data_IF_195193213723
#
_entry.id   IF_195193213723
#
_cell.length_a   1.000
_cell.length_b   1.000
_cell.length_c   1.000
_cell.angle_alpha   90.00
_cell.angle_beta   90.00
_cell.angle_gamma   90.00
#
_symmetry.space_group_name_H-M   'P 1'
#
loop_
_entity.id
_entity.type
_entity.pdbx_description
1 polymer ?
#
# COMPACT_ATOMS: atom_id res chain seq x y z
N UNK A 1 26.26 7.68 -4.88
CA UNK A 1 25.67 6.68 -4.51
C UNK A 1 24.99 6.50 -5.71
N UNK A 2 24.64 4.75 -5.24
CA UNK A 2 23.80 4.13 -6.39
C UNK A 2 22.91 3.34 -6.67
N UNK A 3 21.96 4.10 -7.91
CA UNK A 3 20.11 3.85 -7.26
C UNK A 3 20.40 2.69 -7.83
N UNK A 4 19.21 1.76 -6.72
CA UNK A 4 18.69 -0.03 -7.02
C UNK A 4 18.01 0.35 -8.54
N UNK A 5 18.45 -0.71 -9.38
CA UNK A 5 17.72 -1.24 -10.42
C UNK A 5 17.03 -2.20 -10.11
N UNK A 6 15.55 -1.89 -10.32
CA UNK A 6 14.33 -3.17 -10.03
C UNK A 6 14.32 -3.72 -11.81
N UNK A 7 14.36 -4.59 -11.83
CA UNK A 7 13.76 -5.54 -13.42
C UNK A 7 12.14 -5.91 -12.80
N UNK A 8 11.98 -5.38 -14.14
CA UNK A 8 10.82 -5.75 -14.76
C UNK A 8 10.29 -7.11 -15.20
N UNK A 9 9.62 -7.88 -15.54
CA UNK A 9 9.13 -8.94 -15.92
C UNK A 9 9.98 -9.21 -17.06
N UNK A 10 9.85 -10.12 -17.79
CA UNK A 10 10.49 -10.41 -19.46
C UNK A 10 9.19 -10.39 -20.07
N UNK A 11 9.50 -9.42 -21.54
CA UNK A 11 8.24 -9.71 -22.19
C UNK A 11 9.06 -9.90 -23.70
N UNK A 12 7.61 -10.81 -24.30
CA UNK A 12 8.78 -11.22 -25.41
C UNK A 12 8.34 -10.47 -26.49
N UNK A 13 9.61 -10.29 -27.27
CA UNK A 13 9.69 -9.58 -28.78
C UNK A 13 9.64 -9.79 -30.23
N UNK A 14 8.73 -9.39 -30.74
CA UNK A 14 8.49 -10.23 -31.99
C UNK A 14 9.44 -9.20 -33.22
N UNK A 15 10.00 -8.11 -33.17
CA UNK A 15 10.27 -7.52 -33.50
C UNK A 15 9.51 -5.69 -34.25
N UNK A 16 9.96 -5.00 -34.78
CA UNK A 16 9.21 -4.10 -35.00
C UNK A 16 9.65 -2.22 -34.33
N UNK A 17 8.77 -1.31 -34.14
CA UNK A 17 9.47 0.21 -33.60
C UNK A 17 9.29 -0.66 -32.18
N UNK A 18 10.31 0.03 -31.63
CA UNK A 18 10.65 0.36 -30.36
C UNK A 18 9.62 0.65 -29.58
N UNK A 19 9.23 -0.54 -28.42
CA UNK A 19 8.05 -0.41 -27.67
C UNK A 19 7.59 0.63 -26.26
N UNK A 20 8.41 1.09 -26.59
CA UNK A 20 9.08 2.04 -25.24
C UNK A 20 9.64 3.54 -25.26
N UNK A 21 9.68 4.12 -24.63
CA UNK A 21 10.12 5.72 -24.65
C UNK A 21 11.47 5.49 -24.88
N UNK A 22 12.67 6.11 -25.66
CA UNK A 22 13.57 5.93 -26.00
C UNK A 22 14.58 6.07 -25.03
N UNK A 23 14.45 6.58 -23.64
CA UNK A 23 14.91 6.90 -22.84
C UNK A 23 14.82 5.97 -21.59
N UNK A 24 13.52 5.11 -22.08
CA UNK A 24 13.32 3.83 -20.72
C UNK A 24 14.68 2.94 -20.83
N UNK A 25 15.24 2.92 -19.31
CA UNK A 25 16.49 1.96 -19.48
C UNK A 25 15.41 0.44 -19.60
N UNK A 26 15.77 -0.38 -20.35
CA UNK A 26 16.22 -1.79 -20.27
C UNK A 26 17.07 -2.73 -20.52
N UNK A 27 16.59 -3.70 -20.72
CA UNK A 27 17.62 -4.90 -20.51
C UNK A 27 16.75 -5.85 -21.68
N UNK A 28 17.67 -6.93 -22.20
CA UNK A 28 17.36 -7.13 -23.40
C UNK A 28 18.35 -8.63 -23.21
N UNK A 29 17.20 -9.60 -23.86
CA UNK A 29 17.94 -11.05 -24.31
C UNK A 29 17.87 -11.14 -25.98
N UNK A 30 19.28 -11.55 -26.82
CA UNK A 30 19.30 -11.73 -28.02
C UNK A 30 18.71 -12.73 -28.42
N UNK A 31 18.62 -13.58 -29.78
CA UNK A 31 18.08 -14.19 -30.03
C UNK A 31 19.58 -15.79 -29.60
N UNK A 32 20.51 -15.19 -30.03
CA UNK A 32 21.87 -15.91 -29.98
C UNK A 32 21.75 -16.23 -28.51
N UNK A 33 21.09 -15.76 -27.15
CA UNK A 33 20.37 -16.37 -26.04
C UNK A 33 21.27 -15.64 -25.27
N UNK A 34 22.14 -14.36 -25.66
CA UNK A 34 23.26 -13.55 -24.92
C UNK A 34 21.92 -12.20 -24.25
N UNK A 35 22.34 -11.58 -22.89
CA UNK A 35 21.91 -10.42 -22.40
C UNK A 35 22.79 -9.32 -22.32
N UNK A 36 21.93 -7.92 -22.52
CA UNK A 36 22.88 -6.98 -22.82
C UNK A 36 22.59 -6.18 -21.65
N UNK A 37 23.10 -5.33 -21.21
CA UNK A 37 23.57 -4.70 -20.54
C UNK A 37 22.20 -3.71 -20.06
N UNK A 38 21.74 -3.74 -18.98
CA UNK A 38 20.64 -2.38 -18.77
C UNK A 38 21.04 -0.86 -19.12
N UNK A 39 20.56 -0.36 -20.29
CA UNK A 39 20.97 0.84 -21.12
C UNK A 39 19.34 1.30 -21.89
N UNK A 40 19.80 2.36 -22.00
CA UNK A 40 18.08 3.62 -22.74
C UNK A 40 17.62 2.34 -24.09
N UNK A 41 16.71 2.34 -23.64
CA UNK A 41 15.91 1.78 -24.87
C UNK A 41 16.37 2.25 -26.58
N UNK A 42 16.17 3.67 -26.99
CA UNK A 42 17.10 3.99 -27.69
C UNK A 42 18.37 3.80 -28.35
N UNK A 43 19.20 3.60 -27.26
CA UNK A 43 20.35 2.53 -27.74
C UNK A 43 20.69 1.43 -28.22
N UNK A 44 19.39 0.95 -28.32
CA UNK A 44 18.93 -0.88 -28.84
C UNK A 44 18.64 -0.69 -30.79
N UNK A 45 19.26 -1.48 -31.12
CA UNK A 45 18.21 -1.87 -32.48
C UNK A 45 17.02 -2.54 -31.81
N UNK A 46 15.95 -2.47 -32.69
CA UNK A 46 14.50 -3.23 -32.24
C UNK A 46 14.12 -3.85 -33.28
N UNK A 47 13.98 -3.39 -34.50
CA UNK A 47 13.71 -4.47 -35.79
C UNK A 47 14.38 -5.30 -36.28
N UNK A 48 13.49 -6.29 -36.30
CA UNK A 48 14.43 -8.06 -36.78
C UNK A 48 14.87 -7.98 -37.54
N UNK A 49 16.11 -8.10 -38.26
CA UNK A 49 16.98 -8.32 -39.67
C UNK A 49 17.33 -9.85 -39.76
N UNK A 50 16.80 -10.80 -39.16
CA UNK A 50 16.95 -11.95 -38.98
C UNK A 50 18.17 -12.13 -38.45
N UNK A 51 18.68 -11.55 -37.89
CA UNK A 51 20.52 -11.81 -37.30
C UNK A 51 20.48 -12.40 -35.62
N UNK A 52 21.87 -12.89 -35.51
CA UNK A 52 21.72 -12.83 -33.68
C UNK A 52 21.73 -12.16 -32.94
N UNK A 53 21.98 -11.04 -33.33
CA UNK A 53 21.83 -9.69 -32.67
C UNK A 53 20.10 -9.41 -31.86
N UNK A 54 19.12 -10.13 -32.90
CA UNK A 54 17.94 -9.64 -32.64
C UNK A 54 17.50 -9.63 -31.13
N UNK A 55 16.87 -8.92 -30.57
CA UNK A 55 16.18 -9.09 -29.58
C UNK A 55 15.00 -9.13 -29.69
N UNK A 56 14.98 -10.96 -28.19
CA UNK A 56 13.84 -11.87 -28.49
C UNK A 56 12.73 -11.34 -27.36
N UNK A 57 13.66 -10.87 -26.37
CA UNK A 57 12.72 -10.42 -24.95
C UNK A 57 13.79 -9.17 -24.97
N UNK A 58 12.48 -8.52 -23.88
CA UNK A 58 13.21 -7.16 -23.44
C UNK A 58 12.44 -7.04 -21.81
N UNK A 59 13.24 -6.48 -20.68
CA UNK A 59 12.38 -5.75 -19.83
C UNK A 59 12.82 -4.42 -19.24
N UNK A 60 11.39 -3.97 -18.30
CA UNK A 60 11.95 -2.63 -18.36
C UNK A 60 12.50 -2.90 -16.93
N UNK A 61 13.52 -1.66 -16.69
CA UNK A 61 14.52 -1.83 -15.42
C UNK A 61 14.55 -0.35 -14.56
N UNK A 62 13.13 0.41 -14.11
CA UNK A 62 13.31 1.14 -13.32
C UNK A 62 14.39 1.64 -12.02
N UNK A 63 14.62 2.78 -12.52
CA UNK A 63 15.53 3.06 -11.10
C UNK A 63 14.56 3.52 -10.25
N UNK A 64 14.88 2.81 -9.05
CA UNK A 64 14.28 3.11 -7.89
C UNK A 64 14.84 4.41 -7.05
N UNK A 65 14.51 5.52 -6.78
CA UNK A 65 14.95 6.22 -5.91
C UNK A 65 15.40 5.80 -4.51
N UNK A 66 17.01 5.89 -4.10
CA UNK A 66 17.17 5.27 -3.16
C UNK A 66 16.39 6.34 -1.84
N UNK A 67 15.56 5.56 -1.03
CA UNK A 67 14.99 6.18 -0.01
C UNK A 67 15.56 6.57 0.99
N UNK A 68 16.50 5.73 1.58
CA UNK A 68 17.27 6.19 2.64
C UNK A 68 18.10 7.47 2.07
N UNK A 69 18.57 8.05 0.65
CA UNK A 69 18.86 9.09 0.57
C UNK A 69 18.21 10.11 0.50
N UNK A 70 16.58 9.79 -0.44
CA UNK A 70 16.05 10.79 -0.32
C UNK A 70 15.67 11.22 0.85
N UNK A 71 15.29 10.08 2.02
CA UNK A 71 15.15 10.57 3.62
C UNK A 71 16.20 11.12 4.00
N UNK A 72 17.45 10.90 3.70
CA UNK A 72 18.62 11.56 4.39
C UNK A 72 18.23 12.86 3.90
N UNK A 73 18.46 13.40 2.87
CA UNK A 73 18.47 14.81 1.99
C UNK A 73 17.25 15.42 2.92
N UNK A 74 16.19 15.15 2.94
CA UNK A 74 14.62 15.66 3.19
C UNK A 74 14.69 16.20 5.37
N UNK A 75 15.66 15.24 5.63
CA UNK A 75 16.50 15.42 7.04
C UNK A 75 17.46 16.42 6.90
N UNK A 76 18.50 16.29 6.47
CA UNK A 76 19.37 17.07 6.20
C UNK A 76 18.79 19.24 5.84
N UNK A 77 17.46 18.65 5.23
CA UNK A 77 17.02 20.33 4.63
C UNK A 77 16.13 20.69 5.61
N UNK A 78 16.05 20.37 6.92
CA UNK A 78 15.00 20.69 8.14
C UNK A 78 13.84 19.76 7.68
N UNK A 79 13.58 18.82 6.96
CA UNK A 79 11.84 18.02 7.37
C UNK A 79 11.74 17.05 8.07
N UNK A 80 10.94 17.15 8.96
CA UNK A 80 10.66 15.76 9.85
C UNK A 80 9.83 14.68 8.69
N UNK A 81 10.45 13.15 8.83
CA UNK A 81 10.12 12.14 7.93
C UNK A 81 9.13 11.60 9.23
N UNK A 82 7.73 11.78 8.99
CA UNK A 82 6.49 10.96 9.88
C UNK A 82 6.67 9.72 8.69
N UNK A 83 7.33 8.58 9.84
CA UNK A 83 7.02 7.26 9.32
C UNK A 83 5.67 7.07 8.94
N UNK A 84 5.72 5.85 8.19
CA UNK A 84 4.15 5.57 7.53
C UNK A 84 3.65 4.76 9.05
N UNK A 85 2.25 5.09 10.00
CA UNK A 85 2.21 4.75 10.27
C UNK A 85 1.10 3.01 10.22
N UNK A 86 1.44 2.33 10.44
CA UNK A 86 1.03 0.90 10.61
C UNK A 86 -0.06 0.86 10.44
N UNK A 87 -1.05 0.72 9.43
CA UNK A 87 -2.16 0.57 9.53
C UNK A 87 -2.84 -0.43 10.95
N UNK A 88 -3.72 0.46 11.60
CA UNK A 88 -4.40 -0.47 12.62
C UNK A 88 -5.21 -1.60 11.71
N UNK A 89 -4.81 -2.57 12.75
CA UNK A 89 -6.11 -4.05 12.46
C UNK A 89 -7.11 -4.31 13.61
N UNK A 90 -8.03 -5.26 13.52
CA UNK A 90 -8.53 -5.72 14.10
C UNK A 90 -7.92 -6.09 15.03
N UNK A 91 -6.80 -6.72 15.17
CA UNK A 91 -6.06 -7.33 16.17
C UNK A 91 -4.95 -6.06 17.34
N UNK A 92 -4.72 -4.57 16.52
CA UNK A 92 -4.40 -3.54 17.23
C UNK A 92 -5.85 -3.03 18.08
N UNK A 93 -7.06 -3.40 18.01
CA UNK A 93 -8.01 -2.42 18.25
C UNK A 93 -8.22 -3.34 19.89
N UNK A 94 -8.53 -2.46 20.97
CA UNK A 94 -8.98 -2.90 21.84
C UNK A 94 -10.47 -2.30 22.63
N UNK A 95 -10.99 -3.13 22.62
CA UNK A 95 -12.43 -2.87 23.41
C UNK A 95 -12.52 -2.60 24.90
N UNK A 96 -13.52 -1.39 25.17
CA UNK A 96 -13.48 -1.37 26.29
C UNK A 96 -12.86 -2.59 27.74
N UNK A 97 -12.82 -2.50 28.74
CA UNK A 97 -12.69 -3.32 29.25
C UNK A 97 -13.91 -2.94 31.00
N UNK A 98 -13.89 -2.05 31.24
CA UNK A 98 -14.29 -1.28 32.03
C UNK A 98 -15.54 -0.37 31.80
N UNK A 99 -16.37 0.19 32.63
CA UNK A 99 -17.22 1.14 32.67
C UNK A 99 -16.10 2.51 32.91
N UNK A 100 -16.46 3.64 31.87
CA UNK A 100 -16.08 4.89 31.85
C UNK A 100 -16.57 5.66 33.00
N UNK A 101 -16.53 6.58 33.30
CA UNK A 101 -17.33 8.11 34.28
C UNK A 101 -19.20 8.07 33.79
N UNK A 102 -19.50 7.86 34.29
CA UNK A 102 -21.05 8.41 33.93
C UNK A 102 -20.96 9.86 33.11
N UNK A 103 -21.23 10.20 31.89
CA UNK A 103 -21.03 11.28 30.81
C UNK A 103 -20.34 11.30 30.13
N UNK A 104 -19.52 10.33 30.72
CA UNK A 104 -18.10 9.99 29.11
C UNK A 104 -18.94 9.73 27.95
N UNK A 105 -18.44 9.87 26.89
CA UNK A 105 -18.47 9.70 25.49
C UNK A 105 -17.67 8.75 25.21
N UNK A 106 -18.24 7.74 24.46
CA UNK A 106 -17.77 6.47 23.65
C UNK A 106 -18.31 6.15 22.33
N UNK A 107 -18.08 5.03 21.98
CA UNK A 107 -18.48 4.50 20.54
C UNK A 107 -19.00 3.21 21.01
N UNK A 108 -19.77 2.84 20.19
CA UNK A 108 -20.95 1.55 19.91
C UNK A 108 -20.62 0.81 18.91
N UNK A 109 -20.48 -0.44 18.65
CA UNK A 109 -20.14 -0.96 17.48
C UNK A 109 -21.61 -1.57 17.69
N UNK A 110 -22.67 -1.43 16.39
CA UNK A 110 -24.20 -2.18 16.59
C UNK A 110 -24.80 -2.24 14.62
N UNK A 111 -25.40 -3.66 14.73
CA UNK A 111 -25.13 -4.12 13.29
C UNK A 111 -26.38 -3.17 12.16
N UNK A 112 -27.53 -2.32 13.04
CA UNK A 112 -28.23 -1.28 12.34
C UNK A 112 -28.19 -0.12 11.96
N UNK A 113 -27.25 0.62 12.13
CA UNK A 113 -26.25 1.80 11.25
C UNK A 113 -25.20 1.09 10.46
N UNK A 114 -25.96 2.10 9.09
CA UNK A 114 -24.68 1.82 7.84
C UNK A 114 -23.40 2.42 8.34
N UNK A 115 -23.06 3.04 9.39
CA UNK A 115 -21.46 2.81 9.36
C UNK A 115 -21.15 1.71 10.50
N UNK A 116 -21.97 1.08 11.12
CA UNK A 116 -21.98 0.15 11.68
C UNK A 116 -21.29 0.80 13.44
N UNK A 117 -21.34 1.59 13.14
CA UNK A 117 -20.83 2.48 14.88
C UNK A 117 -21.81 3.77 14.80
N UNK A 118 -21.67 3.97 16.55
CA UNK A 118 -22.91 5.12 17.11
C UNK A 118 -21.96 5.41 18.47
N UNK A 119 -21.91 6.80 18.55
CA UNK A 119 -21.47 7.48 19.89
C UNK A 119 -22.72 7.64 20.67
N UNK A 120 -22.24 7.23 22.09
CA UNK A 120 -23.54 7.52 23.22
C UNK A 120 -22.52 8.48 24.03
N UNK A 121 -23.71 8.96 25.02
CA UNK A 121 -22.92 9.56 26.40
C UNK A 121 -23.13 8.04 27.53
N UNK A 122 -22.16 7.56 28.26
CA UNK A 122 -22.42 6.50 29.53
C UNK A 122 -23.64 6.96 30.43
N UNK A 123 -24.26 5.92 30.81
CA UNK A 123 -25.73 6.26 31.54
C UNK A 123 -25.16 5.06 32.98
N UNK A 124 -24.49 4.06 32.57
CA UNK A 124 -24.45 2.89 33.30
C UNK A 124 -25.12 2.09 33.31
N UNK A 125 -26.82 2.20 32.44
CA UNK A 125 -27.54 1.51 32.18
C UNK A 125 -27.19 -0.56 31.75
N UNK A 126 -28.07 -1.35 31.43
CA UNK A 126 -28.25 -2.11 31.07
C UNK A 126 -27.83 -2.59 30.26
N UNK A 127 -27.60 -1.59 28.86
CA UNK A 127 -27.68 -1.47 27.85
C UNK A 127 -25.87 -1.30 27.40
N UNK A 128 -25.77 -0.22 28.44
CA UNK A 128 -24.10 -0.10 28.28
C UNK A 128 -23.32 -1.16 28.63
N UNK A 129 -23.79 -1.89 30.19
CA UNK A 129 -23.26 -3.01 30.64
C UNK A 129 -23.20 -4.13 29.60
N UNK A 130 -24.22 -4.39 29.43
CA UNK A 130 -24.26 -5.12 27.69
C UNK A 130 -23.27 -5.07 27.02
N UNK A 131 -23.20 -4.04 26.52
CA UNK A 131 -22.13 -3.77 25.12
C UNK A 131 -20.69 -4.06 25.39
N UNK A 132 -20.31 -3.65 26.80
CA UNK A 132 -19.09 -3.79 27.53
C UNK A 132 -19.05 -5.44 27.50
N UNK A 133 -19.97 -6.30 27.94
CA UNK A 133 -19.73 -7.70 28.05
C UNK A 133 -19.48 -8.40 26.74
N UNK A 134 -20.12 -8.02 25.53
CA UNK A 134 -19.55 -8.19 24.44
C UNK A 134 -18.90 -7.85 23.79
N UNK A 135 -18.11 -6.77 24.32
CA UNK A 135 -16.72 -6.04 23.58
C UNK A 135 -17.05 -5.55 22.87
N UNK A 136 -18.46 -4.32 22.73
CA UNK A 136 -18.82 -3.73 21.62
C UNK A 136 -18.67 -2.30 22.14
N UNK A 137 -18.00 -1.84 23.10
CA UNK A 137 -17.74 -0.75 23.37
C UNK A 137 -16.32 -0.79 23.17
N UNK A 138 -16.01 1.02 22.77
CA UNK A 138 -14.76 1.96 22.19
C UNK A 138 -14.37 3.51 22.93
N UNK A 139 -13.10 3.35 22.92
CA UNK A 139 -13.32 5.11 23.39
C UNK A 139 -12.81 5.38 22.22
N UNK A 140 -12.12 4.88 20.93
CA UNK A 140 -11.96 5.68 19.84
C UNK A 140 -12.55 5.30 18.87
N UNK A 141 -13.21 6.09 18.06
CA UNK A 141 -14.17 5.76 16.81
C UNK A 141 -13.20 5.04 16.02
N UNK A 142 -11.98 5.61 15.64
CA UNK A 142 -11.29 4.20 14.65
C UNK A 142 -11.35 3.36 15.06
N UNK A 143 -11.35 2.93 16.22
CA UNK A 143 -11.18 1.65 16.75
C UNK A 143 -12.85 0.53 16.76
N UNK A 144 -14.09 1.86 16.77
CA UNK A 144 -15.22 1.06 16.96
C UNK A 144 -15.44 0.71 15.35
N UNK A 145 -14.66 1.73 14.31
CA UNK A 145 -15.18 1.45 13.07
C UNK A 145 -14.32 0.34 12.72
N UNK A 146 -13.12 -0.10 12.69
CA UNK A 146 -12.38 -1.27 12.42
C UNK A 146 -13.04 -2.28 12.87
N UNK A 147 -13.54 -2.88 14.34
CA UNK A 147 -14.47 -3.61 15.16
C UNK A 147 -15.75 -4.09 14.46
N UNK A 148 -16.33 -2.44 13.89
CA UNK A 148 -17.21 -2.60 12.93
C UNK A 148 -17.03 -3.33 11.72
N UNK A 149 -16.63 -3.38 11.20
CA UNK A 149 -16.06 -3.52 9.81
C UNK A 149 -15.54 -5.17 9.69
N UNK A 150 -14.83 -5.60 10.95
CA UNK A 150 -14.39 -7.05 11.28
C UNK A 150 -15.16 -7.72 11.00
N UNK A 151 -16.33 -7.46 12.42
CA UNK A 151 -17.52 -8.17 13.14
C UNK A 151 -18.67 -8.38 12.09
N UNK A 152 -19.00 -7.69 11.17
CA UNK A 152 -20.29 -7.12 10.37
C UNK A 152 -19.91 -7.36 9.17
N UNK A 153 -18.99 -6.89 8.60
CA UNK A 153 -18.26 -7.47 7.23
C UNK A 153 -18.91 -5.88 6.33
N UNK A 154 -18.75 -4.82 7.07
CA UNK A 154 -18.77 -4.01 5.90
C UNK A 154 -17.87 -3.17 4.89
N UNK A 155 -17.93 -3.58 4.00
CA UNK A 155 -17.61 -3.43 2.78
C UNK A 155 -17.45 -1.65 2.99
N UNK A 156 -16.08 -1.43 3.02
CA UNK A 156 -16.18 0.31 2.78
C UNK A 156 -16.29 1.17 1.77
N UNK A 157 -16.96 1.40 2.07
CA UNK A 157 -18.28 2.61 0.91
C UNK A 157 -18.89 3.65 1.72
N UNK A 158 -18.92 5.01 1.06
CA UNK A 158 -19.32 6.07 1.40
C UNK A 158 -18.65 6.67 2.82
N UNK A 159 -18.08 7.37 2.86
CA UNK A 159 -17.47 8.69 3.54
C UNK A 159 -18.38 9.60 2.96
#
# INVERSE_FOLDING_TARGET
MKPKKIYGPWIKWHGGECPVPPDTLVEVRLRIGERGKPVAAGAYDWPHSDEDGDIVEYRIVPEQPDLDAAENLLRANGYTIIPPVKPLTFDDVAPMKEAPEIGTWYWLVQPFNSRGVESFAWCGDGYDLDALRHRMAYRDREHALIAARHIFGLKGGEL
#
